data_IF_049964392176
#
_entry.id   IF_049964392176
#
_cell.length_a   1.000
_cell.length_b   1.000
_cell.length_c   1.000
_cell.angle_alpha   90.00
_cell.angle_beta   90.00
_cell.angle_gamma   90.00
#
_symmetry.space_group_name_H-M   'P 1'
#
loop_
_entity.id
_entity.type
_entity.pdbx_description
1 polymer ?
#
# COMPACT_ATOMS: atom_id res chain seq x y z
N UNK A 1 16.59 -45.18 -25.04
CA UNK A 1 15.80 -44.36 -25.21
C UNK A 1 14.89 -43.62 -24.91
N UNK A 2 15.10 -42.19 -24.19
CA UNK A 2 13.93 -41.20 -23.24
C UNK A 2 13.49 -42.17 -21.86
N UNK A 3 14.70 -41.36 -20.84
CA UNK A 3 14.47 -40.28 -19.76
C UNK A 3 13.16 -40.37 -19.15
N UNK A 4 12.39 -39.76 -17.71
CA UNK A 4 13.54 -38.77 -17.51
C UNK A 4 13.25 -38.61 -15.99
N UNK A 5 14.03 -38.90 -15.40
CA UNK A 5 14.41 -38.06 -13.74
C UNK A 5 13.22 -38.09 -12.93
N UNK A 6 12.87 -38.72 -12.06
CA UNK A 6 12.44 -38.22 -10.53
C UNK A 6 13.43 -37.34 -10.07
N UNK A 7 12.60 -35.87 -9.83
CA UNK A 7 13.12 -34.46 -9.60
C UNK A 7 12.84 -34.75 -8.33
N UNK A 8 13.62 -35.46 -7.37
CA UNK A 8 14.07 -34.89 -5.62
C UNK A 8 14.11 -33.75 -5.81
N UNK A 9 12.82 -32.57 -5.51
CA UNK A 9 13.04 -31.02 -5.22
C UNK A 9 14.16 -31.33 -3.78
N UNK A 10 15.10 -30.99 -3.67
CA UNK A 10 16.06 -31.03 -2.15
C UNK A 10 15.24 -29.91 -1.70
N UNK A 11 14.31 -29.63 -0.78
CA UNK A 11 14.45 -29.09 1.07
C UNK A 11 15.92 -28.52 0.66
N UNK A 12 16.25 -27.28 0.00
CA UNK A 12 17.57 -26.59 0.65
C UNK A 12 16.99 -26.03 1.49
N UNK A 13 17.47 -26.71 3.26
CA UNK A 13 17.26 -25.84 3.85
C UNK A 13 17.40 -24.42 4.07
N UNK A 14 16.42 -23.22 3.99
CA UNK A 14 17.10 -21.62 3.75
C UNK A 14 18.06 -21.52 5.49
N UNK A 15 19.03 -21.40 4.70
CA UNK A 15 20.14 -21.30 5.82
C UNK A 15 19.42 -19.94 7.13
N UNK A 16 19.20 -20.29 8.43
CA UNK A 16 19.11 -19.58 9.21
C UNK A 16 19.35 -18.34 8.93
N UNK A 17 17.97 -17.22 8.34
CA UNK A 17 18.93 -16.00 7.83
C UNK A 17 18.86 -14.94 8.24
N UNK A 18 20.04 -15.05 8.86
CA UNK A 18 19.65 -13.43 9.63
C UNK A 18 19.92 -12.69 9.23
N UNK A 19 19.20 -11.33 9.25
CA UNK A 19 18.87 -10.34 8.63
C UNK A 19 20.00 -9.45 8.88
N UNK A 20 20.27 -9.30 7.88
CA UNK A 20 21.29 -7.70 7.63
C UNK A 20 21.17 -6.65 8.24
N UNK A 21 20.25 -6.60 8.48
CA UNK A 21 19.96 -5.37 9.69
C UNK A 21 18.75 -5.45 9.99
N UNK A 22 18.19 -4.77 11.14
CA UNK A 22 17.29 -4.57 11.96
C UNK A 22 16.45 -3.18 12.43
N UNK A 23 15.64 -2.65 11.74
CA UNK A 23 14.97 -1.53 11.96
C UNK A 23 14.99 -1.21 13.37
N UNK A 24 15.57 -0.45 14.41
CA UNK A 24 14.65 -0.27 15.75
C UNK A 24 13.53 0.40 15.69
N UNK A 25 12.42 -0.67 16.10
CA UNK A 25 11.12 -0.23 15.59
C UNK A 25 10.70 1.15 16.32
N UNK A 26 9.95 2.20 15.42
CA UNK A 26 10.06 3.52 15.71
C UNK A 26 8.91 3.82 15.07
N UNK A 27 7.69 3.99 16.11
CA UNK A 27 5.99 4.19 16.52
C UNK A 27 5.49 5.25 15.25
N UNK A 28 7.00 5.88 15.60
CA UNK A 28 6.46 7.91 14.43
C UNK A 28 7.24 7.46 12.97
N UNK A 29 6.96 6.46 12.86
CA UNK A 29 7.07 6.03 11.32
C UNK A 29 5.69 6.48 10.50
N UNK A 30 5.73 7.01 9.57
CA UNK A 30 4.41 7.37 8.41
C UNK A 30 2.90 5.73 8.74
N UNK A 31 3.82 4.00 8.68
CA UNK A 31 3.15 3.32 8.79
C UNK A 31 2.96 3.06 10.00
N UNK A 32 3.40 3.65 11.47
CA UNK A 32 3.27 3.33 12.68
C UNK A 32 1.87 4.82 13.12
N UNK A 33 1.96 6.09 12.07
CA UNK A 33 0.77 6.54 12.30
C UNK A 33 -0.11 6.21 11.72
N UNK A 34 -0.44 5.45 10.73
CA UNK A 34 -1.34 4.98 9.74
C UNK A 34 -2.08 4.12 10.66
N UNK A 35 -1.45 2.91 10.89
CA UNK A 35 -1.93 2.16 12.12
C UNK A 35 -2.63 3.17 13.65
N UNK A 36 -2.23 3.71 13.79
CA UNK A 36 -2.73 4.53 15.15
C UNK A 36 -4.02 5.18 14.29
N UNK A 37 -3.83 6.07 12.93
CA UNK A 37 -5.27 6.39 12.36
C UNK A 37 -6.06 5.50 12.60
N UNK A 38 -5.82 3.84 11.77
CA UNK A 38 -6.95 2.90 11.80
C UNK A 38 -7.71 2.27 13.26
N UNK A 39 -6.74 2.39 13.99
CA UNK A 39 -7.08 1.90 15.32
C UNK A 39 -8.36 3.36 15.83
N UNK A 40 -7.92 4.53 15.59
CA UNK A 40 -9.00 5.44 15.91
C UNK A 40 -10.20 5.51 15.36
N UNK A 41 -10.22 5.18 13.66
CA UNK A 41 -10.97 5.39 12.62
C UNK A 41 -11.78 3.96 12.63
N UNK A 42 -11.24 2.75 12.41
CA UNK A 42 -12.09 1.93 12.59
C UNK A 42 -11.97 1.03 13.59
N UNK A 43 -13.04 0.53 14.71
CA UNK A 43 -13.43 -0.21 15.65
C UNK A 43 -12.80 -1.55 15.59
N UNK A 44 -13.42 -2.15 14.12
CA UNK A 44 -13.53 -3.29 13.81
C UNK A 44 -11.17 -3.99 13.93
N UNK A 45 -10.76 -2.69 13.36
CA UNK A 45 -9.04 -2.94 13.42
C UNK A 45 -8.42 -3.06 15.00
N UNK A 46 -8.41 -3.93 15.03
CA UNK A 46 -7.25 -4.52 16.30
C UNK A 46 -6.10 -4.76 16.08
N UNK A 47 -5.44 -4.27 15.08
CA UNK A 47 -4.28 -4.58 14.54
C UNK A 47 -2.84 -3.68 15.17
N UNK A 48 -1.51 -4.53 16.07
CA UNK A 48 -0.54 -3.51 16.34
C UNK A 48 0.58 -3.76 15.84
N UNK A 49 0.84 -4.34 15.00
CA UNK A 49 2.17 -5.10 14.29
C UNK A 49 2.14 -4.49 12.71
N UNK A 50 3.09 -4.31 11.71
CA UNK A 50 3.05 -4.58 10.52
C UNK A 50 2.53 -6.02 9.97
N UNK A 51 2.68 -7.10 10.30
CA UNK A 51 2.24 -8.09 9.86
C UNK A 51 0.26 -8.15 10.32
N UNK A 52 -0.13 -7.68 11.43
CA UNK A 52 -1.29 -7.53 11.56
C UNK A 52 -2.09 -6.69 10.45
N UNK A 53 -1.32 -5.40 10.00
CA UNK A 53 -1.90 -4.59 9.11
C UNK A 53 -1.94 -5.40 7.70
N UNK A 54 -0.91 -6.26 7.60
CA UNK A 54 -0.37 -6.94 6.37
C UNK A 54 -1.81 -7.81 6.23
N UNK A 55 -2.01 -8.52 6.96
CA UNK A 55 -3.23 -9.70 6.97
C UNK A 55 -5.02 -8.71 7.08
N UNK A 56 -4.72 -7.99 7.60
CA UNK A 56 -6.31 -7.39 7.61
C UNK A 56 -6.33 -6.52 6.37
N UNK A 57 -5.22 -5.88 5.62
CA UNK A 57 -5.25 -5.56 4.68
C UNK A 57 -5.75 -6.27 3.56
N UNK A 58 -5.63 -7.58 3.13
CA UNK A 58 -6.02 -8.35 2.13
C UNK A 58 -7.30 -8.90 2.50
N UNK A 59 -7.58 -8.71 3.71
CA UNK A 59 -9.12 -9.49 3.77
C UNK A 59 -9.94 -8.54 3.60
N UNK A 60 -10.33 -7.25 4.27
CA UNK A 60 -10.90 -5.85 4.23
C UNK A 60 -10.41 -4.78 3.49
N UNK A 61 -9.81 -5.46 1.54
CA UNK A 61 -9.40 -4.34 0.98
C UNK A 61 -9.84 -3.16 0.45
N UNK A 62 -11.58 -3.10 0.62
CA UNK A 62 -12.47 -1.73 0.34
C UNK A 62 -12.60 -0.98 1.47
N UNK A 63 -12.23 -1.07 2.77
CA UNK A 63 -12.35 -0.65 3.58
C UNK A 63 -10.24 -0.11 4.02
N UNK A 64 -9.87 -0.64 3.58
CA UNK A 64 -8.17 -0.64 3.45
C UNK A 64 -7.69 0.77 2.85
N UNK A 65 -8.08 0.62 1.03
CA UNK A 65 -8.16 1.14 0.59
C UNK A 65 -8.79 2.90 0.46
N UNK A 66 -9.78 2.60 1.05
CA UNK A 66 -11.11 3.77 1.98
C UNK A 66 -9.69 4.44 2.56
N UNK A 67 -9.15 3.93 3.82
CA UNK A 67 -8.65 4.72 4.84
C UNK A 67 -7.02 4.89 4.44
N UNK A 68 -6.82 4.73 3.29
CA UNK A 68 -5.44 4.99 2.80
C UNK A 68 -5.93 6.32 1.97
N UNK A 69 -7.05 6.02 1.04
CA UNK A 69 -7.53 7.48 0.60
C UNK A 69 -7.44 8.90 2.03
N UNK A 70 -8.22 8.75 2.90
CA UNK A 70 -8.71 9.48 3.86
C UNK A 70 -6.98 9.79 4.39
N UNK A 71 -6.54 9.09 5.09
CA UNK A 71 -5.09 9.17 5.25
C UNK A 71 -4.51 9.75 4.52
N UNK A 72 -4.43 9.80 3.30
CA UNK A 72 -3.07 10.55 2.53
C UNK A 72 -3.82 12.43 2.05
N UNK A 73 -4.83 12.02 2.31
CA UNK A 73 -5.99 13.63 1.88
C UNK A 73 -6.26 13.91 0.87
N UNK A 74 -6.28 12.81 -0.17
CA UNK A 74 -6.79 12.41 -1.54
C UNK A 74 -7.76 13.99 -1.92
N UNK A 75 -7.85 14.73 -2.97
CA UNK A 75 -8.41 15.55 -3.30
C UNK A 75 -9.24 15.16 -4.42
N UNK A 76 -10.57 15.41 -4.45
CA UNK A 76 -11.27 14.67 -5.10
C UNK A 76 -12.78 16.08 -5.59
N UNK A 77 -12.76 16.00 -6.93
CA UNK A 77 -14.50 16.91 -7.08
C UNK A 77 -15.52 16.35 -7.08
N UNK A 78 -15.69 15.12 -6.89
CA UNK A 78 -16.78 14.02 -6.81
C UNK A 78 -16.11 12.78 -6.24
N UNK A 79 -16.60 12.35 -5.17
CA UNK A 79 -16.11 11.35 -4.09
C UNK A 79 -16.89 10.03 -4.76
N UNK A 80 -16.04 8.95 -4.75
CA UNK A 80 -16.30 7.61 -4.94
C UNK A 80 -17.69 6.71 -4.91
N UNK A 81 -18.28 6.38 -5.42
CA UNK A 81 -19.83 5.78 -4.87
C UNK A 81 -19.11 4.72 -4.54
N UNK A 82 -18.02 3.18 -4.70
CA UNK A 82 -17.50 2.14 -4.42
C UNK A 82 -15.66 2.36 -4.35
N UNK A 83 -15.21 1.53 -3.70
CA UNK A 83 -13.97 1.68 -3.53
C UNK A 83 -13.31 0.51 -4.28
N UNK A 84 -13.93 -0.52 -4.73
CA UNK A 84 -13.52 -1.85 -5.31
C UNK A 84 -14.97 -2.71 -5.99
N UNK A 85 -14.83 -2.89 -7.36
CA UNK A 85 -15.62 -3.77 -7.67
C UNK A 85 -15.16 -5.14 -7.29
N UNK A 86 -15.84 -5.69 -6.53
CA UNK A 86 -15.38 -7.42 -5.84
C UNK A 86 -16.14 -8.08 -6.98
N UNK A 87 -16.60 -8.11 -7.68
CA UNK A 87 -17.31 -9.15 -8.28
C UNK A 87 -16.76 -9.53 -9.80
N UNK A 88 -15.24 -8.83 -10.17
CA UNK A 88 -14.42 -8.97 -11.00
C UNK A 88 -13.92 -10.26 -11.51
N UNK A 89 -14.02 -10.84 -12.55
CA UNK A 89 -13.54 -12.01 -12.70
C UNK A 89 -11.21 -11.72 -12.30
N UNK A 90 -11.13 -12.71 -12.11
CA UNK A 90 -9.51 -12.91 -12.00
C UNK A 90 -9.17 -13.12 -12.96
N UNK A 91 -9.32 -12.99 -14.57
CA UNK A 91 -8.56 -12.39 -15.48
C UNK A 91 -9.09 -10.94 -15.78
N UNK A 92 -9.30 -10.04 -14.93
CA UNK A 92 -9.75 -8.80 -15.19
C UNK A 92 -9.01 -7.77 -14.08
N UNK A 93 -9.06 -6.49 -14.60
CA UNK A 93 -8.55 -5.51 -13.59
C UNK A 93 -9.98 -5.16 -12.49
N UNK A 94 -10.40 -4.62 -11.55
CA UNK A 94 -11.26 -5.01 -11.15
C UNK A 94 -10.90 -2.92 -11.43
N UNK A 95 -12.55 -2.32 -11.46
CA UNK A 95 -12.40 -0.85 -11.12
C UNK A 95 -12.02 -0.31 -9.80
N UNK A 96 -11.61 0.61 -9.88
CA UNK A 96 -10.99 1.24 -8.36
C UNK A 96 -11.72 2.78 -8.02
N UNK A 97 -12.22 2.88 -7.00
CA UNK A 97 -13.06 4.15 -6.74
C UNK A 97 -14.00 4.91 -7.89
N UNK A 98 -15.03 3.66 -8.63
CA UNK A 98 -15.83 4.11 -9.42
C UNK A 98 -16.71 5.32 -8.79
N UNK A 99 -16.55 6.35 -10.07
CA UNK A 99 -17.57 7.34 -9.58
C UNK A 99 -16.52 8.65 -9.32
N UNK A 100 -15.45 8.77 -8.72
CA UNK A 100 -15.27 9.38 -8.52
C UNK A 100 -14.02 10.45 -9.42
N UNK A 101 -14.10 11.82 -9.47
CA UNK A 101 -13.21 12.65 -10.66
C UNK A 101 -12.42 13.28 -9.69
N UNK A 102 -11.23 13.27 -9.82
CA UNK A 102 -9.79 13.71 -9.57
C UNK A 102 -9.14 14.57 -10.54
N UNK A 103 -8.31 15.14 -10.13
CA UNK A 103 -7.32 15.84 -10.82
C UNK A 103 -5.70 15.55 -10.11
N UNK A 104 -4.98 14.87 -11.00
CA UNK A 104 -3.67 14.58 -10.56
C UNK A 104 -2.87 15.46 -10.08
N UNK A 105 -2.43 16.33 -10.93
CA UNK A 105 -1.93 17.76 -10.52
C UNK A 105 -2.32 18.30 -9.53
N UNK A 106 -3.80 18.99 -9.35
CA UNK A 106 -3.99 19.45 -8.63
C UNK A 106 -3.34 18.48 -6.84
N UNK A 107 -3.78 16.89 -6.56
CA UNK A 107 -2.73 16.47 -5.85
C UNK A 107 -1.57 16.14 -5.17
N UNK A 108 -0.52 16.58 -6.74
CA UNK A 108 0.50 16.71 -6.18
C UNK A 108 1.27 18.12 -6.11
N UNK A 109 0.39 19.16 -6.59
CA UNK A 109 1.12 20.79 -7.38
C UNK A 109 0.18 21.17 -6.29
N UNK A 110 -1.07 20.70 -4.98
CA UNK A 110 -1.79 21.34 -3.86
C UNK A 110 -0.95 22.70 -3.44
N UNK A 111 0.05 22.75 -2.76
CA UNK A 111 0.94 23.41 -1.94
C UNK A 111 1.19 24.65 -3.02
N UNK A 112 0.33 25.77 -2.55
CA UNK A 112 0.71 27.19 -3.32
C UNK A 112 0.91 28.20 -1.86
N UNK A 113 2.66 27.91 -1.65
CA UNK A 113 3.27 28.71 -0.80
C UNK A 113 4.88 28.26 -1.14
N UNK A 114 6.08 28.91 -0.82
CA UNK A 114 7.03 28.79 -1.07
C UNK A 114 7.84 27.82 -0.87
N UNK A 115 7.79 26.94 -0.48
CA UNK A 115 8.03 25.50 -0.60
C UNK A 115 9.36 25.36 -1.67
N UNK A 116 10.01 24.25 -1.93
CA UNK A 116 10.73 23.79 -3.25
C UNK A 116 9.96 22.19 -3.36
N UNK A 117 9.32 22.63 -4.40
CA UNK A 117 8.91 21.81 -5.33
C UNK A 117 9.75 20.88 -5.89
N UNK A 118 10.93 21.15 -6.48
CA UNK A 118 11.72 20.46 -7.76
C UNK A 118 13.22 20.94 -7.07
N UNK A 119 14.27 20.08 -6.59
CA UNK A 119 15.32 20.45 -7.16
C UNK A 119 15.76 19.55 -8.40
N UNK A 120 16.30 20.48 -8.84
CA UNK A 120 17.17 20.20 -10.93
C UNK A 120 18.62 20.44 -10.24
N UNK A 121 19.33 18.92 -10.19
CA UNK A 121 20.38 19.20 -10.72
C UNK A 121 21.52 18.78 -12.09
N UNK A 122 21.55 18.90 -12.99
CA UNK A 122 22.79 18.93 -14.46
C UNK A 122 24.36 18.59 -14.24
N UNK A 123 24.82 17.54 -14.48
CA UNK A 123 26.14 17.40 -14.80
C UNK A 123 26.65 18.51 -16.06
N UNK A 124 27.50 19.29 -16.17
CA UNK A 124 27.70 19.65 -17.07
C UNK A 124 28.96 18.48 -17.75
N UNK A 125 29.63 18.68 -19.35
CA UNK A 125 30.03 18.19 -19.88
C UNK A 125 31.06 19.24 -20.13
#
# INVERSE_FOLDING_TARGET
MVLNSKLSWRMRQSVDSQPLWIPKAIPTTRIGCFIKYLQSSNPEFGADTYNDLYEWSLENVDTFWEAVWHFCGVKSTKLYDKVIEKDANITDIPKWFTGSLLNYAENVLHWNDDHIALYAASRGR
#
